data_IF_189443364920
#
_entry.id   IF_189443364920
#
_cell.length_a   1.000
_cell.length_b   1.000
_cell.length_c   1.000
_cell.angle_alpha   90.00
_cell.angle_beta   90.00
_cell.angle_gamma   90.00
#
_symmetry.space_group_name_H-M   'P 1'
#
loop_
_entity.id
_entity.type
_entity.pdbx_description
1 polymer ?
#
# COMPACT_ATOMS: atom_id res chain seq x y z
N UNK A 1 61.17 -23.87 19.57
CA UNK A 1 61.39 -24.82 18.80
C UNK A 1 59.78 -24.39 18.57
N UNK A 2 59.89 -23.87 16.97
CA UNK A 2 58.79 -22.88 16.86
C UNK A 2 57.60 -24.21 15.89
N UNK A 3 56.29 -23.68 16.42
CA UNK A 3 54.96 -24.16 15.58
C UNK A 3 54.61 -23.31 14.74
N UNK A 4 54.62 -23.34 13.22
CA UNK A 4 54.51 -22.58 12.52
C UNK A 4 52.54 -22.44 11.69
N UNK A 5 52.01 -21.70 12.66
CA UNK A 5 51.07 -21.27 12.33
C UNK A 5 50.07 -21.97 11.13
N UNK A 6 49.60 -22.71 11.63
CA UNK A 6 48.19 -23.70 10.56
C UNK A 6 47.69 -21.99 9.75
N UNK A 7 48.14 -22.55 8.42
CA UNK A 7 47.48 -21.13 7.49
C UNK A 7 45.79 -21.96 7.85
N UNK A 8 45.00 -20.29 8.21
CA UNK A 8 43.65 -20.81 7.75
C UNK A 8 43.12 -21.36 6.44
N UNK A 9 41.89 -22.43 6.20
CA UNK A 9 41.53 -23.02 5.44
C UNK A 9 41.03 -21.83 4.43
N UNK A 10 41.03 -22.31 3.41
CA UNK A 10 40.57 -20.97 2.42
C UNK A 10 38.72 -21.35 3.12
N UNK A 11 38.47 -19.72 3.32
CA UNK A 11 37.09 -19.72 3.68
C UNK A 11 35.80 -19.64 2.14
N UNK A 12 35.32 -20.67 2.92
CA UNK A 12 34.22 -20.89 1.56
C UNK A 12 33.64 -19.20 1.39
N UNK A 13 33.58 -19.13 -0.52
CA UNK A 13 33.18 -17.96 -0.46
C UNK A 13 31.78 -17.64 -0.46
N UNK A 14 31.08 -16.79 -0.50
CA UNK A 14 29.42 -16.49 0.11
C UNK A 14 29.05 -17.40 -1.38
N UNK A 15 28.19 -17.98 -0.59
CA UNK A 15 26.77 -19.01 -1.72
C UNK A 15 25.97 -18.26 -2.01
N UNK A 16 26.19 -18.41 -4.05
CA UNK A 16 25.41 -17.21 -4.82
C UNK A 16 23.60 -18.21 -4.59
N UNK A 17 23.19 -18.85 -4.31
CA UNK A 17 22.44 -19.76 -3.94
C UNK A 17 21.44 -19.16 -2.80
N UNK A 18 22.23 -19.17 -1.55
CA UNK A 18 21.83 -18.54 -0.44
C UNK A 18 21.08 -16.95 -0.66
N UNK A 19 22.24 -16.23 -1.79
CA UNK A 19 21.92 -14.70 -1.63
C UNK A 19 20.41 -14.03 -2.75
N UNK A 20 20.70 -15.81 -3.60
CA UNK A 20 19.08 -15.37 -4.28
C UNK A 20 17.79 -15.61 -3.59
N UNK A 21 18.18 -16.96 -2.55
CA UNK A 21 17.06 -17.34 -1.54
C UNK A 21 16.65 -15.79 -0.84
N UNK A 22 17.39 -15.40 0.32
CA UNK A 22 17.58 -14.45 1.11
C UNK A 22 16.82 -13.15 0.61
N UNK A 23 17.33 -12.91 -0.91
CA UNK A 23 16.27 -11.80 -2.02
C UNK A 23 14.91 -12.00 -2.18
N UNK A 24 14.78 -13.56 -2.73
CA UNK A 24 13.16 -13.84 -2.59
C UNK A 24 12.19 -13.25 -1.75
N UNK A 25 12.77 -14.15 -0.32
CA UNK A 25 12.33 -13.91 0.59
C UNK A 25 11.95 -12.88 1.27
N UNK A 26 13.12 -11.54 1.51
CA UNK A 26 13.24 -10.49 1.25
C UNK A 26 11.76 -9.90 -0.02
N UNK A 27 11.58 -10.03 -1.21
CA UNK A 27 10.62 -9.54 -2.17
C UNK A 27 9.70 -10.60 -1.36
N UNK A 28 8.85 -11.31 -0.92
CA UNK A 28 7.84 -11.91 -0.64
C UNK A 28 7.30 -10.97 0.34
N UNK A 29 8.20 -10.99 1.41
CA UNK A 29 7.87 -10.06 2.95
C UNK A 29 7.36 -8.73 2.50
N UNK A 30 8.05 -7.96 1.37
CA UNK A 30 7.51 -6.82 1.45
C UNK A 30 6.26 -7.09 0.10
N UNK A 31 5.70 -7.65 -0.88
CA UNK A 31 4.65 -7.96 -1.26
C UNK A 31 3.87 -8.37 0.00
N UNK A 32 3.73 -9.00 0.86
CA UNK A 32 2.96 -9.35 1.57
C UNK A 32 2.62 -8.17 2.67
N UNK A 33 3.61 -7.13 2.71
CA UNK A 33 3.39 -5.92 3.65
C UNK A 33 2.25 -5.06 2.52
N UNK A 34 2.39 -4.85 1.43
CA UNK A 34 1.98 -3.65 0.55
C UNK A 34 0.70 -4.21 0.00
N UNK A 35 0.59 -5.88 0.13
CA UNK A 35 -0.77 -6.42 -0.13
C UNK A 35 -1.79 -6.04 1.37
N UNK A 36 -1.13 -6.15 2.41
CA UNK A 36 -2.38 -5.83 3.08
C UNK A 36 -2.42 -4.07 3.31
N UNK A 37 -1.65 -3.43 3.22
CA UNK A 37 -1.63 -1.72 2.52
C UNK A 37 -3.23 -1.93 2.09
N UNK A 38 -2.52 -2.28 0.35
CA UNK A 38 -3.60 -2.08 -0.32
C UNK A 38 -5.30 -2.66 0.00
N UNK A 39 -5.10 -4.03 0.58
CA UNK A 39 -6.68 -4.52 1.58
C UNK A 39 -6.97 -3.55 2.20
N UNK A 40 -6.58 -2.84 3.35
CA UNK A 40 -6.62 -1.76 4.16
C UNK A 40 -7.14 -0.18 3.22
N UNK A 41 -6.71 0.23 2.20
CA UNK A 41 -7.63 1.20 1.40
C UNK A 41 -8.93 0.73 0.57
N UNK A 42 -9.00 -0.75 -0.03
CA UNK A 42 -9.61 -0.94 -0.34
C UNK A 42 -11.39 -1.21 0.50
N UNK A 43 -10.88 -1.81 1.66
CA UNK A 43 -11.55 -1.60 2.81
C UNK A 43 -12.22 -0.26 3.63
N UNK A 44 -11.29 0.58 3.15
CA UNK A 44 -11.51 1.93 3.98
C UNK A 44 -12.63 2.70 3.04
N UNK A 45 -12.31 2.03 1.53
CA UNK A 45 -13.03 3.12 0.39
C UNK A 45 -14.67 2.50 0.49
N UNK A 46 -14.68 1.19 0.78
CA UNK A 46 -15.86 0.42 0.71
C UNK A 46 -16.50 0.76 1.73
N UNK A 47 -16.15 1.28 2.61
CA UNK A 47 -16.84 1.59 3.83
C UNK A 47 -17.08 3.52 3.74
N UNK A 48 -16.58 3.92 2.59
CA UNK A 48 -16.79 5.94 2.69
C UNK A 48 -15.48 6.24 3.63
N UNK A 49 -14.63 5.89 4.37
CA UNK A 49 -13.78 6.37 5.11
C UNK A 49 -12.48 6.37 4.25
N UNK A 50 -11.71 7.56 4.83
CA UNK A 50 -10.08 7.29 4.44
C UNK A 50 -9.46 6.53 5.13
N UNK A 51 -8.23 6.31 4.17
CA UNK A 51 -7.42 4.82 4.44
C UNK A 51 -6.40 5.52 5.57
N UNK A 52 -5.94 5.59 6.46
CA UNK A 52 -4.66 5.64 7.26
C UNK A 52 -3.32 4.48 7.12
N UNK A 53 -2.65 5.00 6.21
CA UNK A 53 -1.38 4.64 5.87
C UNK A 53 0.01 5.19 6.60
N UNK A 54 0.88 4.57 6.74
CA UNK A 54 2.67 4.86 6.83
C UNK A 54 2.78 4.80 4.82
N UNK A 55 3.28 6.39 5.01
CA UNK A 55 4.19 6.39 3.25
C UNK A 55 4.89 4.75 3.19
N UNK A 56 4.88 4.36 2.29
CA UNK A 56 5.60 3.68 1.92
C UNK A 56 7.05 3.41 1.64
N UNK A 57 8.22 3.25 2.01
CA UNK A 57 9.62 3.53 1.67
C UNK A 57 9.81 2.21 0.93
N UNK A 58 10.56 2.15 -0.24
CA UNK A 58 11.14 1.12 -0.52
C UNK A 58 12.58 0.74 0.34
N UNK A 59 12.57 -0.81 0.79
CA UNK A 59 14.15 -0.95 1.15
C UNK A 59 15.04 -1.19 0.72
N UNK A 60 16.22 -0.29 0.73
CA UNK A 60 17.06 -0.03 0.00
C UNK A 60 18.23 -1.36 -0.45
N UNK A 61 17.73 -1.90 -0.06
CA UNK A 61 18.71 -3.61 -0.48
C UNK A 61 17.32 -4.29 -1.33
N UNK A 62 16.49 -4.22 -1.63
CA UNK A 62 16.04 -5.11 -2.32
C UNK A 62 16.34 -5.55 -3.94
N UNK A 63 16.95 -5.09 -4.50
CA UNK A 63 17.23 -5.37 -5.77
C UNK A 63 16.25 -5.30 -7.05
N UNK A 64 16.51 -6.45 -7.75
CA UNK A 64 15.44 -6.55 -8.27
C UNK A 64 14.65 -7.45 -8.22
N UNK A 65 13.19 -7.33 -8.72
CA UNK A 65 12.32 -7.72 -8.58
C UNK A 65 12.53 -9.66 -8.92
N UNK A 66 12.70 -10.30 -8.38
CA UNK A 66 12.81 -11.73 -8.80
C UNK A 66 11.49 -12.38 -9.83
N UNK A 67 11.80 -12.86 -10.75
CA UNK A 67 10.87 -13.51 -12.06
C UNK A 67 9.70 -14.10 -11.28
N UNK A 68 10.04 -14.96 -10.41
CA UNK A 68 8.47 -15.94 -10.03
C UNK A 68 7.79 -15.08 -9.14
N UNK A 69 7.92 -14.08 -8.91
CA UNK A 69 7.06 -12.61 -7.81
C UNK A 69 6.35 -11.47 -9.04
N UNK A 70 6.75 -11.96 -10.39
CA UNK A 70 6.41 -10.79 -11.14
C UNK A 70 4.96 -10.98 -11.85
N UNK A 71 4.20 -11.78 -12.02
CA UNK A 71 2.65 -12.21 -11.71
C UNK A 71 2.12 -11.81 -10.69
N UNK A 72 2.61 -11.98 -9.63
CA UNK A 72 1.77 -11.17 -8.24
C UNK A 72 1.60 -9.90 -7.67
N UNK A 73 3.52 -9.33 -8.35
CA UNK A 73 3.30 -8.01 -8.16
C UNK A 73 2.72 -7.04 -9.41
N UNK A 74 2.46 -7.81 -10.88
CA UNK A 74 1.17 -7.50 -11.44
C UNK A 74 -0.01 -7.14 -11.26
N UNK A 75 -0.57 -8.39 -10.48
CA UNK A 75 -1.69 -8.35 -9.70
C UNK A 75 -1.96 -7.30 -8.84
N UNK A 76 -0.66 -7.24 -7.85
CA UNK A 76 -0.75 -6.08 -7.10
C UNK A 76 -1.12 -5.05 -7.16
N UNK A 77 -0.01 -4.12 -8.80
CA UNK A 77 -0.19 -3.15 -9.15
C UNK A 77 -1.63 -2.69 -9.87
N UNK A 78 -1.96 -3.92 -10.49
CA UNK A 78 -3.21 -3.89 -10.80
C UNK A 78 -4.65 -3.08 -9.95
N UNK A 79 -4.72 -3.61 -8.86
CA UNK A 79 -5.58 -3.98 -7.19
C UNK A 79 -5.31 -2.65 -6.61
N UNK A 80 -4.23 -2.26 -6.56
CA UNK A 80 -3.77 -0.48 -6.38
C UNK A 80 -4.24 0.33 -7.40
N UNK A 81 -4.34 0.51 -8.66
CA UNK A 81 -4.98 1.48 -9.53
C UNK A 81 -6.42 1.14 -10.06
N UNK A 82 -6.83 0.13 -9.10
CA UNK A 82 -8.34 -0.20 -9.17
C UNK A 82 -8.84 1.07 -7.56
N UNK A 83 -7.90 1.00 -6.92
CA UNK A 83 -8.71 1.50 -5.75
C UNK A 83 -8.37 2.71 -6.06
N UNK A 84 -7.25 3.30 -6.45
CA UNK A 84 -7.11 4.88 -6.48
C UNK A 84 -7.98 5.30 -7.44
N UNK A 85 -8.44 4.68 -8.32
CA UNK A 85 -9.84 4.90 -9.34
C UNK A 85 -10.81 5.26 -8.40
N UNK A 86 -11.13 4.17 -7.75
CA UNK A 86 -12.50 4.63 -6.76
C UNK A 86 -12.48 5.56 -5.65
N UNK A 87 -11.03 5.25 -5.33
CA UNK A 87 -11.26 6.77 -3.91
C UNK A 87 -11.11 8.22 -4.76
N UNK A 88 -10.24 8.14 -6.15
CA UNK A 88 -10.42 9.46 -6.97
C UNK A 88 -12.28 9.79 -7.09
N UNK A 89 -13.20 8.89 -7.44
CA UNK A 89 -13.96 9.01 -7.93
C UNK A 89 -15.40 9.36 -6.91
N UNK A 90 -14.78 8.68 -5.64
CA UNK A 90 -15.73 9.39 -4.26
C UNK A 90 -15.41 10.41 -3.36
N UNK A 91 -13.99 11.19 -3.75
CA UNK A 91 -13.73 12.34 -3.91
C UNK A 91 -14.85 13.53 -4.75
N UNK A 92 -14.74 12.68 -5.73
CA UNK A 92 -15.52 14.00 -6.94
C UNK A 92 -16.59 13.95 -6.36
N UNK A 93 -17.29 13.21 -5.80
CA UNK A 93 -18.88 12.59 -5.53
C UNK A 93 -19.16 13.52 -4.10
N UNK A 94 -17.88 13.42 -3.27
CA UNK A 94 -17.95 14.20 -2.06
C UNK A 94 -18.40 15.81 -1.96
N UNK A 95 -17.44 16.29 -3.18
CA UNK A 95 -16.56 17.60 -3.49
C UNK A 95 -18.58 17.63 -4.32
N UNK A 96 -19.16 17.47 -4.68
CA UNK A 96 -20.04 17.49 -5.79
C UNK A 96 -21.15 17.51 -4.48
N UNK A 97 -21.27 16.57 -3.95
CA UNK A 97 -22.31 16.74 -2.83
C UNK A 97 -22.33 18.45 -1.85
N UNK A 98 -21.36 18.49 -1.66
CA UNK A 98 -20.79 19.63 -0.95
C UNK A 98 -20.95 21.11 -1.70
N UNK A 99 -20.80 21.32 -2.74
CA UNK A 99 -21.67 21.99 -3.94
C UNK A 99 -22.53 22.46 -4.27
N UNK A 100 -23.72 21.43 -4.00
CA UNK A 100 -24.94 21.56 -3.90
C UNK A 100 -25.28 21.72 -2.78
N UNK A 101 -24.77 21.25 -1.59
CA UNK A 101 -25.53 21.61 0.31
C UNK A 101 -25.11 23.20 -0.13
N UNK A 102 -23.93 23.87 -0.32
CA UNK A 102 -23.53 25.07 -0.42
C UNK A 102 -24.48 26.05 -1.27
N UNK A 103 -24.68 25.70 -2.23
CA UNK A 103 -25.80 26.20 -3.51
C UNK A 103 -27.48 25.98 -2.76
N UNK A 104 -27.78 25.08 -2.23
CA UNK A 104 -28.75 25.09 -1.68
C UNK A 104 -29.12 25.95 -0.56
N UNK A 105 -27.99 25.91 0.30
CA UNK A 105 -27.46 26.66 1.50
C UNK A 105 -27.73 28.53 1.22
N UNK A 106 -27.20 28.66 -0.09
CA UNK A 106 -27.03 30.26 -0.56
C UNK A 106 -28.80 30.56 -1.41
N UNK A 107 -29.61 29.39 -1.97
CA UNK A 107 -30.68 29.84 -2.40
C UNK A 107 -31.66 29.80 -1.59
N UNK A 108 -31.51 29.22 -0.40
CA UNK A 108 -32.42 28.65 0.97
C UNK A 108 -32.44 29.90 1.31
N UNK A 109 -32.30 31.20 1.30
CA UNK A 109 -31.32 32.49 2.30
C UNK A 109 -32.87 33.15 3.05
N UNK A 110 -34.02 31.94 3.27
CA UNK A 110 -34.89 32.28 4.69
C UNK A 110 -34.54 30.57 5.70
N UNK A 111 -34.80 31.16 7.02
CA UNK A 111 -34.47 30.14 7.71
C UNK A 111 -35.54 29.00 7.71
N UNK A 112 -34.66 28.06 7.53
CA UNK A 112 -35.61 26.69 7.27
C UNK A 112 -34.69 25.99 8.11
N UNK A 113 -34.73 25.47 9.53
CA UNK A 113 -33.96 24.96 10.55
C UNK A 113 -33.32 23.68 9.60
N UNK A 114 -32.07 23.19 9.54
CA UNK A 114 -32.38 21.98 8.64
C UNK A 114 -32.15 21.01 9.43
N UNK A 115 -32.83 20.10 9.11
CA UNK A 115 -33.39 18.99 9.77
C UNK A 115 -32.85 17.90 8.80
N UNK A 116 -31.31 17.57 9.91
CA UNK A 116 -30.24 16.11 9.08
C UNK A 116 -31.22 15.09 9.67
N UNK A 117 -31.73 13.83 8.88
CA UNK A 117 -32.27 12.48 9.25
C UNK A 117 -30.58 11.63 9.40
N UNK A 118 -30.41 11.57 10.61
CA UNK A 118 -29.75 10.60 10.96
C UNK A 118 -30.27 8.89 10.40
N UNK A 119 -29.09 8.57 9.72
CA UNK A 119 -29.57 7.12 9.51
C UNK A 119 -28.73 6.35 9.94
N UNK A 120 -28.75 6.21 11.33
CA UNK A 120 -28.51 4.84 11.75
C UNK A 120 -29.19 3.25 11.26
N UNK A 121 -28.64 2.60 10.90
CA UNK A 121 -29.15 0.86 11.02
C UNK A 121 -28.64 0.15 12.43
#
# INVERSE_FOLDING_TARGET
>A
MTDPRAAPGPVPGPDPDLDVMELLMAWQVTLDRLELDVLRVESAVARGRMPELEPWRPEPHLGALPEPLRPRAEQLLHRQAQASARLTDRLHQVHREHTLADTVSRLSGRGVDPVYVDRAL
#
